data_IF_930069233536
#
_entry.id   IF_930069233536
#
_cell.length_a   1.000
_cell.length_b   1.000
_cell.length_c   1.000
_cell.angle_alpha   90.00
_cell.angle_beta   90.00
_cell.angle_gamma   90.00
#
_symmetry.space_group_name_H-M   'P 1'
#
loop_
_entity.id
_entity.type
_entity.pdbx_description
1 polymer ?
#
# COMPACT_ATOMS: atom_id res chain seq x y z
N UNK A 1 10.15 16.26 -13.07
CA UNK A 1 8.99 15.12 -14.25
C UNK A 1 8.91 13.30 -13.18
N UNK A 2 8.23 12.95 -13.70
CA UNK A 2 8.56 11.10 -12.91
C UNK A 2 8.70 10.43 -14.41
N UNK A 3 9.66 10.15 -14.97
CA UNK A 3 9.66 9.34 -15.68
C UNK A 3 10.39 8.06 -16.05
N UNK A 4 10.73 7.31 -16.74
CA UNK A 4 11.67 5.95 -17.12
C UNK A 4 12.63 6.04 -17.31
N UNK A 5 14.03 5.65 -16.53
CA UNK A 5 15.13 5.54 -16.82
C UNK A 5 15.52 4.47 -18.13
N UNK A 6 16.99 4.43 -18.63
CA UNK A 6 17.56 3.77 -19.45
C UNK A 6 17.07 2.21 -19.54
N UNK A 7 16.96 2.02 -17.73
CA UNK A 7 16.78 0.49 -17.01
C UNK A 7 15.68 0.26 -16.73
N UNK A 8 14.55 1.54 -18.02
CA UNK A 8 13.17 1.01 -17.24
C UNK A 8 12.58 1.19 -15.84
N UNK A 9 13.03 1.71 -15.00
CA UNK A 9 12.87 2.42 -13.54
C UNK A 9 12.16 3.65 -13.41
N UNK A 10 11.29 3.69 -12.66
CA UNK A 10 10.85 5.10 -12.49
C UNK A 10 11.76 5.94 -11.62
N UNK A 11 12.09 7.03 -11.92
CA UNK A 11 12.74 7.84 -11.55
C UNK A 11 12.06 9.94 -11.62
N UNK A 12 12.30 10.59 -10.73
CA UNK A 12 11.81 11.75 -10.31
C UNK A 12 11.80 11.89 -8.78
N UNK A 13 11.67 13.50 -8.26
CA UNK A 13 12.03 13.40 -7.23
C UNK A 13 10.64 13.20 -6.22
N UNK A 14 9.36 13.56 -6.96
CA UNK A 14 8.54 12.73 -6.52
C UNK A 14 8.18 11.38 -6.61
N UNK A 15 8.29 10.43 -7.37
CA UNK A 15 9.14 8.99 -7.42
C UNK A 15 9.64 8.40 -6.64
N UNK A 16 10.75 9.42 -6.02
CA UNK A 16 11.76 8.82 -5.03
C UNK A 16 11.11 9.02 -3.63
N UNK A 17 10.13 10.14 -3.32
CA UNK A 17 9.66 10.37 -2.20
C UNK A 17 8.36 9.66 -1.84
N UNK A 18 7.76 8.79 -2.99
CA UNK A 18 6.30 7.81 -3.01
C UNK A 18 6.94 6.81 -2.46
N UNK A 19 8.34 6.69 -3.14
CA UNK A 19 9.05 5.05 -2.62
C UNK A 19 9.04 4.66 -1.35
N UNK A 20 9.85 6.03 -1.04
CA UNK A 20 10.54 5.78 0.53
C UNK A 20 9.43 6.43 1.35
N UNK A 21 7.98 7.29 1.09
CA UNK A 21 7.55 7.37 2.03
C UNK A 21 6.17 5.95 1.85
N UNK A 22 5.69 5.27 0.50
CA UNK A 22 4.98 3.79 0.92
C UNK A 22 5.69 2.89 1.27
N UNK A 23 7.15 2.86 0.63
CA UNK A 23 7.23 1.49 1.18
C UNK A 23 8.01 1.21 2.86
N UNK A 24 8.20 2.50 3.36
CA UNK A 24 8.70 2.87 4.94
C UNK A 24 7.21 2.49 5.61
N UNK A 25 5.76 3.02 4.82
CA UNK A 25 4.81 3.30 5.76
C UNK A 25 4.44 1.50 5.98
N UNK A 26 4.35 0.71 4.05
CA UNK A 26 4.09 -0.71 4.62
C UNK A 26 4.89 -1.63 5.24
N UNK A 27 6.11 -1.03 5.03
CA UNK A 27 7.25 -1.95 6.32
C UNK A 27 7.17 -1.68 8.02
N UNK A 28 6.53 -0.29 8.34
CA UNK A 28 6.35 -0.45 9.69
C UNK A 28 4.83 -1.00 9.59
N UNK A 29 3.73 -0.66 9.00
CA UNK A 29 2.41 -1.41 9.37
C UNK A 29 2.79 -2.98 9.54
N UNK A 30 3.33 -3.82 8.55
CA UNK A 30 3.71 -5.00 7.68
C UNK A 30 3.95 -5.76 8.82
N UNK A 31 5.19 -4.86 10.05
CA UNK A 31 6.25 -5.44 10.61
C UNK A 31 5.47 -5.41 12.27
N UNK A 32 5.07 -4.78 12.31
CA UNK A 32 4.39 -3.86 13.73
C UNK A 32 3.36 -5.10 14.11
N UNK A 33 2.50 -5.90 13.14
CA UNK A 33 1.60 -7.40 13.54
C UNK A 33 2.38 -8.09 14.48
N UNK A 34 3.75 -8.36 13.88
CA UNK A 34 4.64 -9.58 14.10
C UNK A 34 5.32 -9.04 15.58
N UNK A 35 5.11 -7.85 16.22
CA UNK A 35 5.59 -7.39 17.27
C UNK A 35 4.69 -7.97 18.60
N UNK A 36 5.31 -7.63 19.70
CA UNK A 36 4.30 -7.51 21.24
C UNK A 36 3.86 -5.97 21.32
N UNK A 37 3.84 -5.40 20.92
CA UNK A 37 3.44 -3.71 21.29
C UNK A 37 1.86 -3.77 21.58
N UNK A 38 1.24 -4.07 20.00
CA UNK A 38 0.10 -4.15 19.87
C UNK A 38 -0.55 -3.18 19.76
N UNK A 39 0.30 -2.59 18.58
CA UNK A 39 -0.10 -1.55 17.97
C UNK A 39 -0.73 -1.46 16.71
N UNK A 40 -1.49 -2.29 16.62
CA UNK A 40 -2.10 -2.92 15.41
C UNK A 40 -3.56 -2.03 15.50
N UNK A 41 -3.79 -1.24 15.19
CA UNK A 41 -5.36 -0.27 14.67
C UNK A 41 -6.47 -1.45 14.32
N UNK A 42 -7.39 -1.43 15.55
CA UNK A 42 -8.39 -2.43 15.04
C UNK A 42 -9.54 -1.44 14.53
N UNK A 43 -9.68 -0.26 14.92
CA UNK A 43 -10.45 0.55 13.94
C UNK A 43 -11.46 1.42 15.17
N UNK A 44 -11.90 2.20 15.49
CA UNK A 44 -12.50 3.28 15.78
C UNK A 44 -14.18 2.82 16.34
N UNK A 45 -14.74 2.41 15.08
CA UNK A 45 -16.30 2.06 15.38
C UNK A 45 -16.53 0.46 15.12
N UNK A 46 -17.15 0.05 15.65
CA UNK A 46 -17.35 -1.59 15.87
C UNK A 46 -17.76 -2.52 14.44
N UNK A 47 -17.81 -2.14 13.77
CA UNK A 47 -17.85 -2.61 12.42
C UNK A 47 -16.52 -2.85 11.76
N UNK A 48 -15.27 -1.87 11.85
CA UNK A 48 -14.26 -1.53 11.78
C UNK A 48 -13.38 -2.77 12.36
N UNK A 49 -13.23 -2.95 13.56
CA UNK A 49 -13.24 -3.48 14.46
C UNK A 49 -13.65 -4.95 14.27
N UNK A 50 -14.55 -5.25 13.85
CA UNK A 50 -15.03 -6.36 13.67
C UNK A 50 -14.71 -7.30 12.46
N UNK A 51 -14.47 -6.36 11.38
CA UNK A 51 -13.66 -6.34 10.24
C UNK A 51 -12.00 -6.45 10.43
N UNK A 52 -11.71 -6.09 11.09
CA UNK A 52 -10.32 -6.27 11.36
C UNK A 52 -9.84 -7.99 12.46
N UNK A 53 -10.47 -7.90 12.96
CA UNK A 53 -10.25 -8.87 13.76
C UNK A 53 -11.03 -10.16 13.41
N UNK A 54 -12.07 -10.39 12.60
CA UNK A 54 -12.45 -11.32 11.05
C UNK A 54 -10.99 -11.99 10.61
N UNK A 55 -10.09 -11.43 9.76
CA UNK A 55 -8.79 -11.26 9.41
C UNK A 55 -7.82 -11.75 10.09
N UNK A 56 -8.01 -11.62 11.50
CA UNK A 56 -7.12 -11.77 12.47
C UNK A 56 -7.16 -12.86 12.18
N UNK A 57 -8.81 -13.66 13.22
CA UNK A 57 -9.12 -14.76 13.43
C UNK A 57 -8.89 -15.96 12.46
N UNK A 58 -9.04 -15.16 11.22
CA UNK A 58 -9.44 -16.43 9.65
C UNK A 58 -7.71 -17.05 9.27
N UNK A 59 -6.34 -15.74 10.11
CA UNK A 59 -5.17 -15.69 9.74
C UNK A 59 -4.40 -15.45 8.13
N UNK A 60 -6.14 -14.91 7.50
CA UNK A 60 -5.54 -13.82 6.50
C UNK A 60 -5.08 -12.63 6.68
N UNK A 61 -5.09 -11.81 7.87
CA UNK A 61 -4.50 -10.69 8.58
C UNK A 61 -3.05 -11.17 8.26
N UNK A 62 -2.48 -12.16 9.05
CA UNK A 62 -1.03 -12.38 8.76
C UNK A 62 -0.09 -12.72 7.45
N UNK A 63 -1.30 -12.90 6.43
CA UNK A 63 -0.64 -13.13 4.77
C UNK A 63 -0.45 -11.76 4.62
N UNK A 64 -1.86 -10.75 4.47
CA UNK A 64 -1.51 -9.52 4.17
C UNK A 64 -0.63 -8.94 5.15
N UNK A 65 0.12 -9.19 5.73
CA UNK A 65 1.36 -8.55 6.84
C UNK A 65 2.51 -8.51 5.64
N UNK A 66 2.46 -10.14 6.04
CA UNK A 66 3.65 -10.67 5.28
C UNK A 66 4.21 -9.83 3.80
N UNK A 67 2.40 -9.89 2.91
CA UNK A 67 2.41 -9.24 1.41
C UNK A 67 3.07 -7.67 1.72
N UNK A 68 2.78 -6.88 2.71
CA UNK A 68 3.21 -5.60 3.08
C UNK A 68 4.73 -5.13 3.23
N UNK A 69 5.20 -6.07 4.37
CA UNK A 69 6.47 -6.55 4.27
C UNK A 69 7.69 -6.66 2.66
N UNK A 70 6.81 -7.50 2.47
CA UNK A 70 7.61 -7.67 0.47
C UNK A 70 7.56 -6.56 0.06
N UNK A 71 6.54 -6.15 -0.20
CA UNK A 71 6.03 -5.23 -0.91
C UNK A 71 6.93 -3.66 -0.73
N UNK A 72 7.24 -3.61 0.64
CA UNK A 72 7.78 -2.64 1.30
C UNK A 72 9.23 -2.45 0.56
N UNK A 73 10.00 -3.91 1.01
CA UNK A 73 11.52 -4.31 0.86
C UNK A 73 11.74 -4.11 -0.31
N UNK A 74 10.50 -4.56 -1.11
CA UNK A 74 11.26 -4.52 -3.00
C UNK A 74 10.97 -3.03 -3.31
N UNK A 75 10.20 -2.03 -3.13
CA UNK A 75 9.80 -0.86 -2.87
C UNK A 75 11.13 -0.23 -3.23
N UNK A 76 11.45 -0.06 -1.42
CA UNK A 76 12.57 0.91 -0.81
C UNK A 76 13.67 0.13 -1.26
N UNK A 77 14.09 -0.86 -1.72
CA UNK A 77 15.37 -1.51 -2.29
C UNK A 77 15.32 -0.48 -3.75
N UNK A 78 13.97 -0.59 -4.39
CA UNK A 78 14.04 0.32 -5.92
C UNK A 78 14.20 -1.11 -6.65
N UNK A 79 13.96 -2.40 -6.35
CA UNK A 79 13.57 -3.73 -7.03
C UNK A 79 12.59 -3.78 -7.18
N UNK A 80 12.21 -4.41 -8.29
CA UNK A 80 10.86 -4.94 -8.64
C UNK A 80 9.60 -4.12 -8.40
N UNK A 81 9.40 -2.44 -8.35
CA UNK A 81 8.84 -1.79 -7.59
C UNK A 81 7.52 -1.90 -8.74
N UNK A 82 7.59 -2.07 -10.21
CA UNK A 82 6.23 -2.42 -10.78
C UNK A 82 5.39 -2.62 -10.20
N UNK A 83 5.60 -4.34 -10.52
CA UNK A 83 4.93 -5.88 -10.03
C UNK A 83 4.82 -5.61 -8.05
N UNK A 84 5.76 -5.43 -7.57
CA UNK A 84 4.96 -4.93 -6.02
C UNK A 84 4.78 -3.80 -6.30
N UNK A 85 4.26 -2.79 -6.76
CA UNK A 85 3.08 -1.84 -6.43
C UNK A 85 1.89 -2.26 -7.15
N UNK A 86 1.62 -3.00 -8.47
CA UNK A 86 0.68 -3.92 -9.00
C UNK A 86 -0.08 -4.65 -8.19
N UNK A 87 0.99 -5.68 -7.14
CA UNK A 87 0.54 -6.56 -6.62
C UNK A 87 -0.11 -6.01 -5.10
N UNK A 88 -0.14 -4.70 -5.04
CA UNK A 88 -0.33 -4.17 -3.78
C UNK A 88 -1.41 -3.18 -4.07
N UNK A 89 -2.28 -2.95 -4.98
CA UNK A 89 -3.61 -2.89 -5.50
C UNK A 89 -4.55 -2.99 -5.13
N UNK A 90 -4.96 -4.98 -5.04
CA UNK A 90 -6.31 -4.81 -4.48
C UNK A 90 -6.11 -4.57 -2.76
N UNK A 91 -4.83 -5.22 -2.34
CA UNK A 91 -4.57 -4.53 -0.56
C UNK A 91 -5.08 -3.14 -0.07
N UNK A 92 -4.39 -2.07 -1.21
CA UNK A 92 -5.09 -0.78 -1.14
C UNK A 92 -6.49 -0.31 -1.23
N UNK A 93 -7.07 -1.50 -2.12
CA UNK A 93 -8.48 -1.21 -2.01
C UNK A 93 -8.89 -1.33 -0.97
N UNK A 94 -8.60 -2.34 -0.27
CA UNK A 94 -8.83 -2.74 0.73
C UNK A 94 -9.11 -1.60 1.80
N UNK A 95 -7.73 -1.34 1.67
CA UNK A 95 -7.22 -0.34 3.02
C UNK A 95 -7.92 1.19 2.89
N UNK A 96 -8.43 1.34 1.91
CA UNK A 96 -9.33 2.39 1.53
C UNK A 96 -10.68 2.58 1.65
N UNK A 97 -11.09 0.78 1.59
CA UNK A 97 -12.58 1.11 1.91
C UNK A 97 -12.81 1.16 3.31
N UNK A 98 -11.60 0.56 3.93
CA UNK A 98 -11.60 0.46 5.63
C UNK A 98 -11.77 1.87 6.26
N UNK A 99 -10.24 2.45 5.54
CA UNK A 99 -10.37 4.11 6.02
C UNK A 99 -11.27 4.88 5.64
N UNK A 100 -11.96 4.75 4.28
CA UNK A 100 -13.36 6.04 3.48
C UNK A 100 -14.66 5.33 4.25
N UNK A 101 -15.05 4.09 4.79
CA UNK A 101 -16.23 3.68 4.91
C UNK A 101 -16.72 2.70 6.26
N UNK A 102 -15.57 1.68 6.80
CA UNK A 102 -16.01 1.15 7.73
C UNK A 102 -14.99 2.58 9.14
N UNK A 103 -13.87 3.03 9.14
CA UNK A 103 -13.86 4.19 10.10
C UNK A 103 -13.80 5.24 9.74
N UNK A 104 -14.79 5.59 9.42
CA UNK A 104 -15.27 7.59 8.81
C UNK A 104 -14.16 8.36 9.96
N UNK A 105 -13.13 8.93 9.14
CA UNK A 105 -12.92 10.16 10.07
C UNK A 105 -11.52 11.08 9.55
N UNK A 106 -11.00 12.15 10.34
CA UNK A 106 -10.52 13.34 9.31
C UNK A 106 -8.91 12.22 8.48
N UNK A 107 -8.41 11.73 9.79
CA UNK A 107 -7.10 11.14 10.11
C UNK A 107 -6.92 10.09 8.80
N UNK A 108 -8.32 9.11 9.22
CA UNK A 108 -8.50 7.97 8.31
C UNK A 108 -8.24 8.03 6.62
N UNK A 109 -9.57 9.19 6.52
CA UNK A 109 -9.73 9.36 5.19
C UNK A 109 -8.35 10.23 4.52
N UNK A 110 -7.05 10.74 5.37
CA UNK A 110 -6.07 11.40 4.83
C UNK A 110 -5.23 9.73 4.50
N UNK A 111 -4.98 9.02 5.63
CA UNK A 111 -4.56 7.77 5.42
C UNK A 111 -4.96 7.02 3.84
N UNK A 112 -5.90 7.03 3.78
CA UNK A 112 -6.73 6.42 2.66
C UNK A 112 -6.13 6.75 1.20
N UNK A 113 -6.41 8.30 1.55
CA UNK A 113 -6.08 8.98 0.59
C UNK A 113 -4.64 9.11 -0.12
N UNK A 114 -3.62 9.29 0.88
CA UNK A 114 -2.23 9.59 0.51
C UNK A 114 -1.79 7.86 0.56
N UNK A 115 -2.49 6.95 1.00
CA UNK A 115 -2.06 5.34 0.37
C UNK A 115 -2.50 4.86 -1.42
N UNK A 116 -3.44 5.49 -1.48
CA UNK A 116 -3.79 5.23 -2.91
C UNK A 116 -3.02 6.37 -3.91
N UNK A 117 -2.67 7.74 -3.80
CA UNK A 117 -2.01 8.40 -4.25
C UNK A 117 -1.15 8.13 -4.11
N UNK A 118 0.03 7.57 -3.34
CA UNK A 118 1.43 7.10 -3.19
C UNK A 118 1.53 6.00 -4.16
N UNK A 119 0.42 4.98 -4.29
CA UNK A 119 0.59 3.79 -5.07
C UNK A 119 0.28 4.35 -6.62
N UNK A 120 -0.15 4.70 -6.90
CA UNK A 120 -0.74 5.48 -8.24
C UNK A 120 0.40 6.35 -8.77
N UNK A 121 1.18 7.07 -7.72
CA UNK A 121 2.42 7.49 -8.38
C UNK A 121 3.46 6.83 -8.63
N UNK A 122 3.89 5.64 -7.87
CA UNK A 122 4.73 4.51 -7.96
C UNK A 122 4.34 3.62 -9.46
N UNK A 123 3.11 3.66 -10.01
CA UNK A 123 2.65 3.60 -10.67
C UNK A 123 2.57 4.17 -12.42
N UNK A 124 2.49 5.42 -12.00
CA UNK A 124 2.87 6.54 -12.78
C UNK A 124 4.10 6.22 -14.15
N UNK A 125 4.82 5.96 -13.67
CA UNK A 125 5.94 5.88 -15.43
C UNK A 125 5.51 4.74 -16.11
N UNK A 126 4.62 4.15 -16.22
CA UNK A 126 4.29 2.66 -16.65
C UNK A 126 2.98 2.93 -17.24
N UNK A 127 2.64 4.15 -17.06
CA UNK A 127 0.72 4.33 -17.44
C UNK A 127 0.53 3.97 -18.54
N UNK A 128 1.48 4.42 -19.73
CA UNK A 128 1.18 3.98 -21.28
C UNK A 128 1.27 2.28 -21.31
N UNK A 129 2.03 1.60 -21.04
CA UNK A 129 1.94 0.03 -20.55
C UNK A 129 1.11 -0.21 -19.91
N UNK A 130 0.30 -0.06 -19.01
CA UNK A 130 -0.82 -0.37 -17.77
C UNK A 130 -1.84 0.27 -18.68
N UNK A 131 -2.21 0.76 -19.62
CA UNK A 131 -3.54 1.59 -20.28
C UNK A 131 -3.62 0.63 -21.21
N UNK A 132 -2.29 -0.17 -22.17
CA UNK A 132 -2.47 -0.53 -22.88
C UNK A 132 -2.92 -2.14 -22.81
N UNK A 133 -2.50 -2.71 -22.04
CA UNK A 133 -3.04 -4.16 -21.08
C UNK A 133 -4.59 -4.18 -21.14
N UNK A 134 -5.51 -3.19 -21.05
CA UNK A 134 -7.24 -2.62 -20.81
C UNK A 134 -7.41 -2.32 -22.58
N UNK A 135 -6.54 -2.42 -23.09
CA UNK A 135 -6.99 -2.20 -25.13
C UNK A 135 -7.01 -4.28 -25.21
N UNK A 136 -7.93 -4.71 -25.33
CA UNK A 136 -8.09 -5.86 -25.69
C UNK A 136 -7.77 -6.26 -27.54
#
# INVERSE_FOLDING_TARGET
MIVLDAQGRGQGAAFTAARIIYGGWFLFSGVEYFTPFDLQPLGNTPLAQEFTLALIHSGLFALIKVMEVVVALLVLANRAVLPAALASVPLNVVIGYWNFVLDPGLVEYIFGIVTLLLNAILLWPWRRELIALLRW
#
